data_IF_794085393032
#
_entry.id   IF_794085393032
#
_cell.length_a   1.000
_cell.length_b   1.000
_cell.length_c   1.000
_cell.angle_alpha   90.00
_cell.angle_beta   90.00
_cell.angle_gamma   90.00
#
_symmetry.space_group_name_H-M   'P 1'
#
loop_
_entity.id
_entity.type
_entity.pdbx_description
1 polymer ?
#
# COMPACT_ATOMS: atom_id res chain seq x y z
N UNK A 1 16.92 -72.96 70.23
CA UNK A 1 17.49 -72.67 69.13
C UNK A 1 15.96 -72.37 68.00
N UNK A 2 15.33 -72.82 67.87
CA UNK A 2 14.23 -73.11 67.07
C UNK A 2 13.48 -72.29 66.71
N UNK A 3 13.18 -71.74 67.85
CA UNK A 3 12.31 -69.51 68.05
C UNK A 3 13.18 -68.85 67.42
N UNK A 4 14.72 -68.99 67.59
CA UNK A 4 15.38 -68.08 67.15
C UNK A 4 15.74 -67.85 65.32
N UNK A 5 15.65 -69.20 64.76
CA UNK A 5 15.47 -69.83 63.76
C UNK A 5 14.11 -69.23 62.67
N UNK A 6 12.93 -69.21 63.67
CA UNK A 6 11.93 -69.05 62.87
C UNK A 6 11.90 -67.10 63.08
N UNK A 7 12.24 -66.95 63.70
CA UNK A 7 12.22 -65.19 64.22
C UNK A 7 13.53 -64.81 63.21
N UNK A 8 14.50 -65.28 62.83
CA UNK A 8 15.30 -64.92 61.63
C UNK A 8 14.85 -64.95 60.31
N UNK A 9 13.71 -66.09 59.65
CA UNK A 9 13.26 -66.37 58.30
C UNK A 9 12.14 -65.44 58.71
N UNK A 10 11.31 -65.09 59.45
CA UNK A 10 10.41 -64.16 59.46
C UNK A 10 10.62 -62.38 59.04
N UNK A 11 11.93 -62.64 59.95
CA UNK A 11 12.67 -61.04 59.41
C UNK A 11 13.07 -61.17 58.29
N UNK A 12 13.27 -62.40 57.89
CA UNK A 12 14.01 -62.49 56.18
C UNK A 12 12.89 -62.17 55.18
N UNK A 13 11.66 -62.90 55.24
CA UNK A 13 10.56 -62.56 54.60
C UNK A 13 10.07 -61.34 54.71
N UNK A 14 9.94 -60.68 55.57
CA UNK A 14 9.53 -59.13 55.79
C UNK A 14 10.29 -58.14 54.84
N UNK A 15 11.62 -58.46 55.08
CA UNK A 15 12.47 -57.88 54.77
C UNK A 15 12.71 -57.80 52.90
N UNK A 16 12.42 -59.08 52.74
CA UNK A 16 11.91 -59.57 50.79
C UNK A 16 10.97 -58.91 50.90
N UNK A 17 9.69 -58.94 51.37
CA UNK A 17 8.30 -58.31 50.75
C UNK A 17 8.47 -56.51 50.60
N UNK A 18 9.43 -56.47 51.91
CA UNK A 18 9.47 -54.83 51.60
C UNK A 18 10.32 -54.36 50.48
N UNK A 19 11.21 -54.84 50.29
CA UNK A 19 12.43 -54.56 48.82
C UNK A 19 11.30 -55.29 47.69
N UNK A 20 10.44 -55.99 47.97
CA UNK A 20 9.57 -56.31 46.59
C UNK A 20 8.62 -55.71 46.18
N UNK A 21 8.12 -54.83 47.09
CA UNK A 21 7.60 -53.34 47.00
C UNK A 21 7.82 -52.69 46.73
N UNK A 22 9.07 -52.11 47.32
CA UNK A 22 10.18 -51.01 46.88
C UNK A 22 10.22 -50.97 45.51
N UNK A 23 10.90 -52.02 44.94
CA UNK A 23 11.36 -52.80 43.22
C UNK A 23 10.00 -52.15 42.45
N UNK A 24 8.91 -52.60 43.09
CA UNK A 24 7.57 -52.50 42.19
C UNK A 24 6.81 -50.91 42.56
N UNK A 25 7.29 -50.38 43.20
CA UNK A 25 7.33 -48.62 43.20
C UNK A 25 7.91 -48.17 42.49
N UNK A 26 9.14 -48.64 42.40
CA UNK A 26 10.24 -47.80 41.59
C UNK A 26 10.03 -48.11 39.95
N UNK A 27 9.75 -49.49 40.17
CA UNK A 27 9.24 -49.62 38.46
C UNK A 27 7.71 -48.73 38.10
N UNK A 28 7.21 -48.61 38.76
CA UNK A 28 6.07 -47.57 38.32
C UNK A 28 6.31 -45.90 38.32
N UNK A 29 7.66 -45.93 39.22
CA UNK A 29 8.16 -44.38 39.00
C UNK A 29 8.82 -44.63 37.61
N UNK A 30 9.86 -45.42 36.94
CA UNK A 30 10.23 -45.22 36.30
C UNK A 30 9.25 -45.68 34.63
N UNK A 31 8.51 -45.96 35.19
CA UNK A 31 7.30 -46.08 33.85
C UNK A 31 6.60 -44.68 33.72
N UNK A 32 6.31 -44.35 34.45
CA UNK A 32 5.40 -42.64 34.62
C UNK A 32 6.47 -41.61 34.05
N UNK A 33 8.12 -42.01 34.46
CA UNK A 33 9.22 -40.60 33.75
C UNK A 33 9.12 -41.16 32.75
N UNK A 34 9.42 -42.06 31.77
CA UNK A 34 9.23 -42.63 30.76
C UNK A 34 8.08 -42.30 29.47
N UNK A 35 7.27 -42.21 30.64
CA UNK A 35 5.78 -41.59 29.43
C UNK A 35 5.84 -40.37 29.70
N UNK A 36 6.36 -39.36 31.10
CA UNK A 36 6.42 -38.20 30.97
C UNK A 36 7.65 -37.52 29.58
N UNK A 37 8.56 -38.47 29.71
CA UNK A 37 9.63 -37.84 28.70
C UNK A 37 9.27 -37.79 27.41
N UNK A 38 8.07 -39.45 26.87
CA UNK A 38 7.58 -39.12 25.45
C UNK A 38 6.78 -38.24 25.16
N UNK A 39 5.61 -37.58 26.13
CA UNK A 39 5.04 -36.62 26.04
C UNK A 39 6.00 -35.15 26.09
N UNK A 40 6.89 -34.86 26.44
CA UNK A 40 7.63 -34.05 26.24
C UNK A 40 8.26 -34.10 25.00
N UNK A 41 8.90 -34.76 24.62
CA UNK A 41 9.50 -34.84 23.21
C UNK A 41 8.38 -34.69 21.81
N UNK A 42 7.25 -35.39 22.05
CA UNK A 42 6.04 -35.47 21.21
C UNK A 42 6.00 -33.45 20.94
N UNK A 43 5.56 -32.81 22.62
CA UNK A 43 5.60 -31.56 22.54
C UNK A 43 6.51 -30.68 21.81
N UNK A 44 8.16 -31.13 22.01
CA UNK A 44 9.03 -30.55 21.24
C UNK A 44 9.27 -30.72 19.65
N UNK A 45 8.96 -31.71 19.70
CA UNK A 45 8.56 -32.09 17.80
C UNK A 45 7.51 -31.21 17.48
N UNK A 46 6.40 -30.97 18.44
CA UNK A 46 5.35 -29.88 17.70
C UNK A 46 5.60 -28.65 17.76
N UNK A 47 6.58 -28.26 18.65
CA UNK A 47 7.28 -26.73 18.57
C UNK A 47 7.92 -26.91 17.55
N UNK A 48 8.86 -27.75 17.28
CA UNK A 48 9.81 -27.06 16.14
C UNK A 48 9.66 -27.01 15.34
N UNK A 49 7.93 -27.72 14.87
CA UNK A 49 7.46 -27.74 13.21
C UNK A 49 6.80 -26.15 13.57
N UNK A 50 5.82 -25.68 14.10
CA UNK A 50 5.72 -24.78 14.62
C UNK A 50 6.34 -23.74 13.87
N UNK A 51 7.55 -23.62 15.14
CA UNK A 51 8.83 -22.54 14.34
C UNK A 51 8.92 -23.02 13.59
N UNK A 52 9.29 -23.97 12.63
CA UNK A 52 9.42 -23.95 10.70
C UNK A 52 8.60 -23.52 10.43
N UNK A 53 6.86 -23.33 10.80
CA UNK A 53 6.55 -23.04 9.68
C UNK A 53 6.18 -21.54 10.03
N UNK A 54 5.99 -20.85 11.15
CA UNK A 54 6.44 -19.09 11.39
C UNK A 54 7.54 -18.49 10.66
N UNK A 55 8.69 -19.88 10.55
CA UNK A 55 9.82 -19.37 10.06
C UNK A 55 9.96 -19.16 8.70
N UNK A 56 9.32 -19.92 7.73
CA UNK A 56 8.30 -20.02 6.46
C UNK A 56 7.30 -18.52 6.19
N UNK A 57 6.88 -18.53 7.19
CA UNK A 57 5.57 -17.47 6.87
C UNK A 57 6.60 -16.17 7.23
N UNK A 58 7.43 -16.18 8.37
CA UNK A 58 8.40 -14.79 8.21
C UNK A 58 8.80 -14.52 7.24
N UNK A 59 9.50 -15.43 6.28
CA UNK A 59 10.42 -15.14 5.05
C UNK A 59 9.59 -14.62 3.84
N UNK A 60 8.27 -15.14 3.79
CA UNK A 60 7.11 -15.14 2.90
C UNK A 60 6.75 -13.15 3.19
N UNK A 61 6.22 -13.32 4.24
CA UNK A 61 6.16 -11.64 4.62
C UNK A 61 7.46 -10.69 4.32
N UNK A 62 8.63 -11.36 4.61
CA UNK A 62 9.53 -10.56 4.32
C UNK A 62 9.75 -9.80 2.88
N UNK A 63 9.45 -11.05 1.77
CA UNK A 63 9.77 -11.23 0.53
C UNK A 63 8.64 -9.82 -0.04
N UNK A 64 7.21 -10.05 0.89
CA UNK A 64 5.52 -9.37 0.08
C UNK A 64 5.80 -8.05 0.78
N UNK A 65 6.62 -7.57 1.82
CA UNK A 65 7.02 -6.11 2.15
C UNK A 65 8.15 -5.84 1.44
N UNK A 66 8.50 -6.15 0.96
CA UNK A 66 10.00 -5.95 0.03
C UNK A 66 9.27 -5.51 -1.69
N UNK A 67 8.14 -6.51 -1.96
CA UNK A 67 7.37 -6.39 -3.24
C UNK A 67 6.09 -5.09 -3.13
N UNK A 68 5.96 -4.81 -1.95
CA UNK A 68 5.32 -4.11 -1.54
C UNK A 68 5.62 -2.31 -1.88
N UNK A 69 6.86 -2.38 -1.09
CA UNK A 69 7.68 -1.53 -0.74
C UNK A 69 8.28 -1.25 -2.52
N UNK A 70 8.65 -1.84 -3.36
CA UNK A 70 9.25 -1.82 -4.77
C UNK A 70 7.88 -1.18 -5.55
N UNK A 71 6.73 -1.56 -5.02
CA UNK A 71 5.90 -1.01 -5.77
C UNK A 71 5.14 0.48 -5.25
N UNK A 72 5.35 0.71 -4.44
CA UNK A 72 5.13 1.92 -3.67
C UNK A 72 6.07 3.32 -4.02
N UNK A 73 7.47 2.85 -4.21
CA UNK A 73 8.09 3.75 -4.67
C UNK A 73 8.20 4.06 -6.30
N UNK A 74 7.62 2.92 -6.83
CA UNK A 74 7.36 2.90 -8.97
C UNK A 74 5.88 3.68 -8.73
N UNK A 75 4.96 3.55 -7.53
CA UNK A 75 3.84 4.84 -7.54
C UNK A 75 4.41 6.02 -7.02
N UNK A 76 4.84 6.32 -6.11
CA UNK A 76 5.70 7.47 -5.86
C UNK A 76 6.28 8.46 -7.08
N UNK A 77 7.18 7.55 -8.03
CA UNK A 77 7.28 8.18 -9.29
C UNK A 77 6.77 8.48 -9.82
N UNK A 78 5.99 7.53 -10.32
CA UNK A 78 4.68 7.54 -11.49
C UNK A 78 3.75 8.82 -10.86
N UNK A 79 3.42 9.33 -9.49
CA UNK A 79 2.81 10.18 -8.91
C UNK A 79 3.40 11.39 -9.47
N UNK A 80 4.78 11.45 -9.05
CA UNK A 80 5.62 12.84 -9.39
C UNK A 80 5.53 13.50 -11.05
N UNK A 81 5.69 12.31 -11.80
CA UNK A 81 5.74 12.20 -12.99
C UNK A 81 3.85 12.92 -13.48
N UNK A 82 3.09 12.61 -13.16
CA UNK A 82 2.14 12.72 -13.60
C UNK A 82 1.52 14.69 -12.76
N UNK A 83 2.06 15.01 -11.79
CA UNK A 83 1.92 15.73 -10.96
C UNK A 83 2.67 17.03 -11.94
N UNK A 84 3.79 16.78 -12.23
CA UNK A 84 4.84 17.55 -13.35
C UNK A 84 3.94 17.75 -14.48
N UNK A 85 3.43 16.82 -15.20
CA UNK A 85 2.90 16.97 -16.27
C UNK A 85 1.52 17.72 -16.12
N UNK A 86 0.82 17.85 -15.11
CA UNK A 86 -0.45 18.51 -14.78
C UNK A 86 -0.34 19.92 -14.39
N UNK A 87 1.09 20.04 -13.85
CA UNK A 87 1.76 21.71 -13.73
C UNK A 87 1.85 22.42 -15.12
N UNK A 88 2.66 21.77 -16.10
CA UNK A 88 2.90 21.86 -17.31
C UNK A 88 1.91 22.20 -18.06
N UNK A 89 0.14 21.10 -17.79
CA UNK A 89 -0.71 21.56 -18.90
C UNK A 89 -1.34 22.78 -18.42
N UNK A 90 -1.50 22.87 -16.73
CA UNK A 90 -2.27 24.31 -16.38
C UNK A 90 -1.49 25.43 -17.19
N UNK A 91 -0.09 25.36 -16.89
CA UNK A 91 0.84 26.39 -17.84
C UNK A 91 0.10 26.84 -18.70
N UNK A 92 0.33 25.63 -19.65
CA UNK A 92 0.11 25.90 -21.51
C UNK A 92 -1.63 26.39 -21.43
N UNK A 93 -2.63 25.52 -20.34
CA UNK A 93 -3.78 26.55 -20.55
C UNK A 93 -3.84 28.07 -20.17
N UNK A 94 -3.38 27.91 -18.93
CA UNK A 94 -3.46 29.58 -18.80
C UNK A 94 -2.90 30.62 -19.86
N UNK A 95 -1.79 30.20 -19.98
CA UNK A 95 -0.97 30.72 -21.54
C UNK A 95 -2.35 30.86 -22.79
N UNK A 96 -3.35 29.75 -23.33
CA UNK A 96 -3.77 29.88 -24.17
C UNK A 96 -5.18 30.53 -23.79
N UNK A 97 -5.11 30.98 -22.48
CA UNK A 97 -6.43 31.27 -21.77
C UNK A 97 -6.34 33.44 -21.89
N UNK A 98 -4.61 33.44 -21.72
CA UNK A 98 -3.98 34.72 -21.79
C UNK A 98 -4.30 35.21 -23.54
N UNK A 99 -3.89 34.29 -24.42
CA UNK A 99 -3.97 34.32 -25.34
C UNK A 99 -5.24 34.87 -26.32
N UNK A 100 -6.35 34.61 -26.14
CA UNK A 100 -7.27 33.93 -26.39
C UNK A 100 -8.31 35.41 -26.04
N UNK A 101 -7.56 36.00 -25.22
CA UNK A 101 -8.23 37.03 -24.05
C UNK A 101 -7.76 37.94 -24.89
N UNK A 102 -6.41 38.30 -25.11
CA UNK A 102 -6.11 39.37 -26.05
C UNK A 102 -6.45 38.99 -27.43
N UNK A 103 -6.28 37.82 -28.33
CA UNK A 103 -6.87 37.89 -29.83
C UNK A 103 -8.86 37.99 -29.37
N UNK A 104 -9.08 38.37 -27.88
CA UNK A 104 -10.89 39.18 -28.24
C UNK A 104 -10.87 40.47 -28.15
N UNK A 105 -9.84 41.26 -27.21
CA UNK A 105 -9.29 42.43 -27.62
C UNK A 105 -8.96 42.99 -28.74
N UNK A 106 -8.50 42.31 -29.54
CA UNK A 106 -7.79 42.97 -30.58
C UNK A 106 -9.09 42.35 -31.81
N UNK A 107 -10.12 41.75 -31.40
CA UNK A 107 -10.81 41.33 -32.38
C UNK A 107 -11.73 42.56 -32.28
N UNK A 108 -12.53 42.71 -30.84
CA UNK A 108 -13.12 44.54 -30.49
C UNK A 108 -12.67 45.57 -30.75
N UNK A 109 -11.05 46.01 -31.28
CA UNK A 109 -10.50 46.89 -31.76
C UNK A 109 -10.57 47.11 -33.04
N UNK A 110 -10.38 46.08 -33.82
CA UNK A 110 -10.45 45.84 -35.61
C UNK A 110 -12.38 45.96 -35.79
N UNK A 111 -13.34 45.52 -34.89
CA UNK A 111 -14.71 46.05 -35.30
C UNK A 111 -14.95 47.24 -34.80
N UNK A 112 -14.10 47.84 -33.79
CA UNK A 112 -14.38 49.38 -33.77
C UNK A 112 -13.63 50.06 -35.09
N UNK A 113 -12.37 49.69 -35.52
CA UNK A 113 -12.33 50.21 -36.82
C UNK A 113 -12.74 50.09 -38.22
N UNK A 114 -13.43 49.08 -37.98
CA UNK A 114 -14.05 48.73 -39.45
C UNK A 114 -15.29 49.33 -39.54
N UNK A 115 -16.14 49.69 -38.00
CA UNK A 115 -17.05 50.56 -37.80
C UNK A 115 -16.52 52.13 -38.02
N UNK A 116 -15.96 52.33 -37.85
CA UNK A 116 -14.94 54.17 -38.46
C UNK A 116 -14.96 53.82 -40.07
N UNK A 117 -14.00 53.27 -40.41
CA UNK A 117 -13.95 53.09 -41.74
C UNK A 117 -15.18 52.86 -42.33
N UNK A 118 -16.53 52.73 -42.30
CA UNK A 118 -17.94 52.23 -42.52
C UNK A 118 -18.17 53.55 -42.80
N UNK A 119 -17.82 54.36 -41.50
CA UNK A 119 -18.80 55.85 -40.95
C UNK A 119 -17.92 57.05 -42.09
N UNK A 120 -16.87 57.05 -42.59
CA UNK A 120 -15.43 57.71 -43.55
C UNK A 120 -16.43 57.89 -44.53
N UNK A 121 -16.46 56.12 -45.23
CA UNK A 121 -16.99 55.77 -46.19
C UNK A 121 -18.89 56.88 -46.75
N UNK A 122 -18.99 56.22 -45.60
CA UNK A 122 -20.59 56.94 -45.64
C UNK A 122 -20.46 58.51 -46.01
N UNK A 123 -19.83 59.14 -45.14
CA UNK A 123 -19.73 60.83 -45.26
C UNK A 123 -19.25 61.15 -46.42
N UNK A 124 -17.96 60.09 -47.13
CA UNK A 124 -17.31 60.48 -48.39
C UNK A 124 -18.20 60.71 -49.25
N UNK A 125 -19.20 59.70 -49.37
CA UNK A 125 -20.13 59.51 -50.34
C UNK A 125 -21.31 59.85 -50.15
N UNK A 126 -21.91 60.50 -48.90
CA UNK A 126 -22.57 61.49 -49.24
C UNK A 126 -22.28 63.08 -49.67
N UNK A 127 -21.39 63.25 -49.25
CA UNK A 127 -20.32 64.71 -49.79
C UNK A 127 -20.38 64.86 -51.11
N UNK A 128 -20.09 63.42 -51.82
CA UNK A 128 -20.09 63.22 -53.70
C UNK A 128 -21.57 63.11 -53.84
N UNK A 129 -22.39 62.63 -53.55
CA UNK A 129 -24.08 62.49 -54.01
C UNK A 129 -23.96 64.22 -53.66
N UNK A 130 -23.87 65.25 -52.84
CA UNK A 130 -24.59 66.42 -52.85
C UNK A 130 -23.84 67.13 -53.77
N UNK A 131 -22.58 66.84 -53.74
CA UNK A 131 -21.87 67.66 -54.78
C UNK A 131 -22.26 67.35 -56.49
N UNK A 132 -22.33 66.26 -56.91
CA UNK A 132 -23.21 65.35 -57.57
C UNK A 132 -24.60 66.17 -58.23
N UNK A 133 -25.27 66.53 -57.38
CA UNK A 133 -26.54 66.76 -57.06
C UNK A 133 -26.31 68.83 -57.29
N UNK A 134 -25.69 69.17 -56.86
CA UNK A 134 -25.52 70.39 -56.86
C UNK A 134 -25.09 70.92 -58.16
N UNK A 135 -24.28 69.45 -59.27
CA UNK A 135 -23.54 70.01 -60.73
C UNK A 135 -24.69 69.76 -61.58
N UNK A 136 -25.48 68.75 -60.91
CA UNK A 136 -27.11 68.74 -61.82
C UNK A 136 -27.90 69.82 -62.24
N UNK A 137 -28.07 70.64 -61.24
CA UNK A 137 -29.07 71.32 -60.44
C UNK A 137 -28.42 72.82 -61.34
N UNK A 138 -27.06 72.76 -61.73
CA UNK A 138 -26.82 74.46 -62.20
C UNK A 138 -26.57 74.09 -63.52
N UNK A 139 -27.02 73.04 -64.42
CA UNK A 139 -27.17 72.87 -65.86
C UNK A 139 -29.10 72.65 -66.20
#
# INVERSE_FOLDING_TARGET
MLILSKIKASDNEMKYDNLARSLAMMEDELKRAGERVKLADEKVQLINDELGAIGENQKQLEVSEEKARSREEKYQDQIKQIQARLKQAESRSEYAEMNISKLHLRIDDLEDEIIREKMKINAVSSQLDDTFSEMLNRY
#
